data_IF_338380309609
#
_entry.id   IF_338380309609
#
_cell.length_a   1.000
_cell.length_b   1.000
_cell.length_c   1.000
_cell.angle_alpha   90.00
_cell.angle_beta   90.00
_cell.angle_gamma   90.00
#
_symmetry.space_group_name_H-M   'P 1'
#
loop_
_entity.id
_entity.type
_entity.pdbx_description
1 polymer ?
#
# COMPACT_ATOMS: atom_id res chain seq x y z
N UNK A 1 -3.42 42.44 5.34
CA UNK A 1 -3.99 41.41 4.61
C UNK A 1 -2.84 40.40 5.00
N UNK A 2 -3.73 39.13 5.86
CA UNK A 2 -2.97 37.89 6.39
C UNK A 2 -2.72 36.96 5.55
N UNK A 3 -1.76 36.40 6.03
CA UNK A 3 -0.99 35.17 5.14
C UNK A 3 -1.84 34.41 5.75
N UNK A 4 -3.54 33.83 4.68
CA UNK A 4 -4.23 32.74 5.06
C UNK A 4 -3.68 31.63 4.51
N UNK A 5 -3.92 30.72 4.82
CA UNK A 5 -3.60 29.47 4.18
C UNK A 5 -3.53 28.75 2.59
N UNK A 6 -3.85 29.45 1.88
CA UNK A 6 -4.01 29.38 0.23
C UNK A 6 -3.18 29.20 -0.27
N UNK A 7 -1.90 30.29 -0.05
CA UNK A 7 -0.35 30.46 -0.08
C UNK A 7 0.63 29.68 -0.05
N UNK A 8 0.57 28.88 1.42
CA UNK A 8 1.78 28.59 2.31
C UNK A 8 2.17 27.22 1.16
N UNK A 9 3.48 26.48 1.36
CA UNK A 9 4.29 25.32 0.78
C UNK A 9 3.45 24.28 1.05
N UNK A 10 3.71 23.51 -0.10
CA UNK A 10 2.93 22.42 0.90
C UNK A 10 3.03 21.30 1.41
N UNK A 11 2.87 21.22 2.56
CA UNK A 11 3.61 20.82 4.05
C UNK A 11 3.12 19.46 3.82
N UNK A 12 2.26 18.70 3.05
CA UNK A 12 1.73 17.32 2.93
C UNK A 12 1.25 16.98 1.74
N UNK A 13 2.00 15.41 1.68
CA UNK A 13 1.68 14.72 0.24
C UNK A 13 1.25 13.20 1.00
N UNK A 14 -0.25 12.73 0.32
CA UNK A 14 -0.94 12.08 0.57
C UNK A 14 -0.82 10.75 -0.45
N UNK A 15 -0.46 9.83 -0.15
CA UNK A 15 -0.51 8.03 -1.26
C UNK A 15 -0.91 7.06 -0.33
N UNK A 16 -2.05 6.98 -1.09
CA UNK A 16 -3.10 5.57 -0.89
C UNK A 16 -2.79 4.26 -1.28
N UNK A 17 -2.46 3.05 -0.36
CA UNK A 17 -2.35 1.93 -1.01
C UNK A 17 -3.45 1.16 -0.49
N UNK A 18 -4.39 0.48 -1.41
CA UNK A 18 -5.40 -0.48 -0.83
C UNK A 18 -5.13 -1.75 -1.79
N UNK A 19 -5.50 -2.45 -1.24
CA UNK A 19 -5.93 -3.83 -1.50
C UNK A 19 -7.43 -3.95 -1.54
N UNK A 20 -8.09 -4.30 -2.70
CA UNK A 20 -9.11 -4.67 -2.69
C UNK A 20 -9.36 -6.29 -2.73
N UNK A 21 -10.05 -7.18 -2.02
CA UNK A 21 -10.37 -8.56 -1.27
C UNK A 21 -11.56 -8.80 -2.53
N UNK A 22 -11.27 -8.76 -3.39
CA UNK A 22 -12.37 -8.89 -4.40
C UNK A 22 -11.17 -9.57 -5.38
N UNK A 23 -11.95 -11.56 -6.28
CA UNK A 23 -11.35 -12.16 -6.61
C UNK A 23 -10.51 -12.00 -8.03
N UNK A 24 -11.44 -11.24 -8.67
CA UNK A 24 -11.31 -10.71 -10.12
C UNK A 24 -9.41 -9.25 -10.12
N UNK A 25 -10.05 -8.84 -8.81
CA UNK A 25 -8.75 -7.78 -8.50
C UNK A 25 -7.18 -8.39 -7.56
N UNK A 26 -7.57 -9.60 -7.13
CA UNK A 26 -6.61 -10.31 -6.05
C UNK A 26 -5.90 -10.47 -7.75
N UNK A 27 -6.87 -11.31 -8.86
CA UNK A 27 -6.05 -11.96 -9.90
C UNK A 27 -5.23 -11.05 -10.68
N UNK A 28 -5.79 -9.71 -10.99
CA UNK A 28 -5.21 -9.06 -11.99
C UNK A 28 -4.19 -8.16 -11.48
N UNK A 29 -3.87 -7.72 -10.56
CA UNK A 29 -3.50 -6.75 -9.93
C UNK A 29 -2.19 -6.87 -8.94
N UNK A 30 -2.52 -8.65 -8.25
CA UNK A 30 -1.69 -9.10 -7.56
C UNK A 30 -0.82 -10.80 -7.88
N UNK A 31 -1.75 -10.94 -9.48
CA UNK A 31 -0.99 -12.55 -9.68
C UNK A 31 -1.93 -13.59 -8.72
N UNK A 32 -2.43 -13.20 -7.65
CA UNK A 32 -2.94 -14.30 -6.92
C UNK A 32 -4.70 -14.66 -6.87
N UNK A 33 -4.65 -16.01 -7.42
CA UNK A 33 -6.28 -16.59 -7.63
C UNK A 33 -6.62 -17.56 -6.10
N UNK A 34 -7.70 -16.76 -5.45
CA UNK A 34 -7.96 -17.28 -4.22
C UNK A 34 -9.63 -18.19 -4.84
N UNK A 35 -9.64 -18.92 -4.07
CA UNK A 35 -11.73 -19.27 -4.08
C UNK A 35 -12.27 -18.78 -2.98
N UNK A 36 -13.49 -18.59 -3.73
CA UNK A 36 -14.18 -17.95 -2.69
C UNK A 36 -14.41 -18.00 -1.21
N UNK A 37 -14.15 -19.76 -0.76
CA UNK A 37 -14.43 -19.81 0.88
C UNK A 37 -13.09 -19.09 1.34
N UNK A 38 -12.01 -19.27 0.24
CA UNK A 38 -10.61 -18.49 0.91
C UNK A 38 -10.77 -17.38 1.21
N UNK A 39 -11.14 -16.60 0.03
CA UNK A 39 -11.53 -15.09 0.10
C UNK A 39 -12.28 -14.50 1.37
N UNK A 40 -13.45 -15.21 1.35
CA UNK A 40 -14.86 -15.19 2.74
C UNK A 40 -14.11 -14.80 4.19
N UNK A 41 -13.00 -16.03 3.88
CA UNK A 41 -12.35 -16.30 5.30
C UNK A 41 -10.97 -15.41 5.64
N UNK A 42 -10.33 -14.80 4.86
CA UNK A 42 -9.72 -13.84 5.19
C UNK A 42 -10.04 -12.22 4.81
N UNK A 43 -11.27 -11.75 4.06
CA UNK A 43 -12.15 -11.03 4.56
C UNK A 43 -12.63 -10.90 6.52
N UNK A 44 -12.15 -11.59 6.92
CA UNK A 44 -12.58 -11.98 8.49
C UNK A 44 -11.20 -10.97 8.76
N UNK A 45 -10.75 -9.64 9.02
CA UNK A 45 -10.03 -8.71 9.11
C UNK A 45 -9.33 -9.07 10.40
N UNK A 46 -10.62 -9.09 11.18
CA UNK A 46 -9.81 -9.81 13.28
C UNK A 46 -10.01 -10.80 13.32
N UNK A 47 -9.97 -11.82 12.48
CA UNK A 47 -9.73 -13.08 12.59
C UNK A 47 -7.95 -13.13 12.76
N UNK A 48 -7.36 -13.63 13.53
CA UNK A 48 -5.82 -13.66 14.00
C UNK A 48 -5.08 -14.95 13.19
N UNK A 49 -6.11 -15.52 13.07
CA UNK A 49 -5.75 -17.06 11.79
C UNK A 49 -5.12 -16.56 10.44
N UNK A 50 -6.08 -15.17 9.86
CA UNK A 50 -5.96 -14.78 8.49
C UNK A 50 -4.66 -13.49 8.26
N UNK A 51 -4.26 -13.37 9.94
CA UNK A 51 -2.81 -12.49 10.21
C UNK A 51 -1.95 -12.35 8.87
N UNK A 52 -1.25 -13.88 8.72
CA UNK A 52 -0.26 -14.14 7.40
C UNK A 52 -0.62 -13.88 6.34
N UNK A 53 -1.69 -14.14 6.09
CA UNK A 53 -2.27 -14.33 4.46
C UNK A 53 -2.22 -12.76 4.32
N UNK A 54 -3.30 -11.86 5.42
CA UNK A 54 -3.24 -10.50 4.89
C UNK A 54 -1.87 -9.62 5.03
N UNK A 55 -1.40 -10.21 5.99
CA UNK A 55 0.07 -9.71 5.44
C UNK A 55 1.13 -9.80 4.35
N UNK A 56 0.76 -11.12 3.81
CA UNK A 56 1.06 -11.12 2.07
C UNK A 56 0.97 -10.60 1.47
N UNK A 57 -0.44 -10.78 1.31
CA UNK A 57 -1.23 -9.81 0.43
C UNK A 57 -0.63 -8.51 0.46
N UNK A 58 -0.64 -7.56 2.00
CA UNK A 58 0.08 -6.52 1.93
C UNK A 58 1.31 -6.20 1.17
N UNK A 59 2.08 -7.10 1.79
CA UNK A 59 3.35 -7.19 0.88
C UNK A 59 3.22 -7.13 -0.79
N UNK A 60 3.14 -8.14 -1.06
CA UNK A 60 2.73 -8.27 -2.77
C UNK A 60 1.99 -6.89 -3.31
N UNK A 61 0.88 -6.10 -2.60
CA UNK A 61 0.26 -5.06 -2.84
C UNK A 61 1.18 -3.64 -2.93
N UNK A 62 2.38 -3.67 -1.84
CA UNK A 62 3.36 -2.92 -1.65
C UNK A 62 4.60 -2.69 -3.18
N UNK A 63 4.78 -4.32 -3.13
CA UNK A 63 5.62 -4.19 -4.03
C UNK A 63 5.67 -3.64 -5.83
N UNK A 64 3.99 -4.06 -5.67
CA UNK A 64 3.65 -3.43 -6.76
C UNK A 64 3.20 -1.76 -7.19
N UNK A 65 2.88 -1.19 -6.22
CA UNK A 65 1.88 0.53 -5.92
C UNK A 65 3.14 1.04 -5.29
N UNK A 66 3.74 0.57 -4.61
CA UNK A 66 4.75 1.74 -3.91
C UNK A 66 6.28 1.90 -5.46
N UNK A 67 5.87 2.95 -5.74
CA UNK A 67 7.07 3.56 -7.28
C UNK A 67 8.06 4.16 -5.85
N UNK A 68 9.14 4.14 -6.68
CA UNK A 68 10.38 4.96 -6.10
C UNK A 68 9.90 6.80 -6.28
N UNK A 69 9.11 7.14 -7.61
CA UNK A 69 8.56 8.38 -8.13
C UNK A 69 7.53 9.47 -6.76
N UNK A 70 7.11 8.36 -5.57
CA UNK A 70 6.33 8.30 -4.73
C UNK A 70 7.41 8.52 -2.92
N UNK A 71 8.63 8.49 -3.29
CA UNK A 71 9.89 8.83 -2.56
C UNK A 71 10.28 9.97 -2.58
N UNK A 72 10.14 11.03 -1.69
CA UNK A 72 10.31 12.30 -1.73
C UNK A 72 12.29 11.84 -1.69
N UNK A 73 13.16 12.97 -2.65
CA UNK A 73 14.33 12.55 -2.33
C UNK A 73 15.30 12.55 -0.86
N UNK A 74 14.83 13.09 -0.27
CA UNK A 74 15.55 13.01 1.21
C UNK A 74 15.57 11.77 1.72
N UNK A 75 14.55 10.38 0.92
CA UNK A 75 14.89 9.25 1.15
C UNK A 75 15.85 8.76 0.92
N UNK A 76 16.79 8.93 -0.28
CA UNK A 76 17.42 8.80 -0.81
C UNK A 76 18.81 8.26 0.20
N UNK A 77 19.41 7.48 0.29
CA UNK A 77 20.55 7.31 1.64
C UNK A 77 21.53 7.58 0.27
N UNK A 78 22.45 8.43 1.13
CA UNK A 78 23.62 8.55 0.30
C UNK A 78 24.59 7.16 0.01
N UNK A 79 25.10 6.70 -0.42
CA UNK A 79 26.33 5.41 -0.32
C UNK A 79 26.85 5.93 0.73
N UNK A 80 26.85 4.65 1.27
CA UNK A 80 27.64 4.49 2.19
C UNK A 80 29.29 4.25 1.36
N UNK A 81 30.17 5.43 2.18
CA UNK A 81 31.56 5.39 1.86
C UNK A 81 31.66 4.27 1.96
N UNK A 82 32.69 3.08 1.09
CA UNK A 82 33.62 2.09 1.41
C UNK A 82 34.62 2.60 1.69
#
# INVERSE_FOLDING_TARGET
MRLDSERGPQLATYVRYNVLLEQDWLKTELDVDLDGDKLEQIRKMDDPSNLSDLANLGRLAASKQVKLEHLPQAFDLAKAST
#
